data_IF_174197337954
#
_entry.id   IF_174197337954
#
_cell.length_a   1.000
_cell.length_b   1.000
_cell.length_c   1.000
_cell.angle_alpha   90.00
_cell.angle_beta   90.00
_cell.angle_gamma   90.00
#
_symmetry.space_group_name_H-M   'P 1'
#
loop_
_entity.id
_entity.type
_entity.pdbx_description
1 polymer ?
#
# COMPACT_ATOMS: atom_id res chain seq x y z
N UNK A 1 -3.75 -12.44 24.41
CA UNK A 1 -4.52 -11.44 23.69
C UNK A 1 -3.61 -10.20 23.19
N UNK A 2 -3.20 -9.93 21.99
CA UNK A 2 -2.59 -9.11 21.86
C UNK A 2 -3.00 -7.63 22.30
N UNK A 3 -1.92 -7.02 23.43
CA UNK A 3 -2.34 -5.57 24.07
C UNK A 3 -1.31 -4.86 23.47
N UNK A 4 -1.55 -3.44 23.32
CA UNK A 4 -0.68 -2.25 23.10
C UNK A 4 0.60 -2.19 23.92
N UNK A 5 0.77 -2.92 25.47
CA UNK A 5 1.81 -2.73 25.97
C UNK A 5 2.62 -4.22 25.59
N UNK A 6 2.66 -4.43 24.54
CA UNK A 6 3.01 -5.86 23.84
C UNK A 6 4.50 -4.77 23.21
N UNK A 7 5.80 -5.10 23.20
CA UNK A 7 6.75 -4.76 22.63
C UNK A 7 6.43 -5.36 21.12
N UNK A 8 7.08 -4.76 20.04
CA UNK A 8 7.26 -4.81 18.83
C UNK A 8 7.63 -6.28 18.51
N UNK A 9 8.50 -7.06 18.76
CA UNK A 9 9.22 -8.24 19.41
C UNK A 9 7.92 -9.37 19.72
N UNK A 10 7.70 -8.93 21.20
CA UNK A 10 6.27 -9.36 21.70
C UNK A 10 4.95 -10.43 20.24
N UNK A 11 4.48 -9.19 19.92
CA UNK A 11 3.76 -8.74 19.23
C UNK A 11 3.95 -9.76 17.53
N UNK A 12 5.42 -9.76 16.93
CA UNK A 12 5.76 -10.46 16.29
C UNK A 12 5.68 -11.83 16.39
N UNK A 13 6.55 -12.29 17.67
CA UNK A 13 6.34 -13.90 17.77
C UNK A 13 5.62 -14.18 18.20
N UNK A 14 4.05 -13.69 18.69
CA UNK A 14 2.93 -13.94 19.29
C UNK A 14 1.98 -14.32 17.61
N UNK A 15 2.03 -13.01 16.44
CA UNK A 15 1.62 -13.13 15.58
C UNK A 15 1.99 -14.78 14.64
N UNK A 16 3.70 -14.70 14.87
CA UNK A 16 3.98 -16.22 14.27
C UNK A 16 3.37 -17.48 14.95
N UNK A 17 2.96 -17.54 15.69
CA UNK A 17 2.55 -18.64 16.61
C UNK A 17 1.10 -18.62 16.10
N UNK A 18 0.22 -17.78 16.06
CA UNK A 18 -0.95 -17.52 15.76
C UNK A 18 -1.46 -18.13 14.09
N UNK A 19 -0.16 -17.54 13.04
CA UNK A 19 0.01 -17.59 11.87
C UNK A 19 0.17 -19.44 12.11
N UNK A 20 0.59 -20.41 12.63
CA UNK A 20 0.56 -21.62 12.37
C UNK A 20 -0.56 -22.27 12.80
N UNK A 21 -0.81 -21.77 14.10
CA UNK A 21 -2.41 -22.19 14.87
C UNK A 21 -3.70 -21.86 13.59
N UNK A 22 -3.82 -21.00 13.17
CA UNK A 22 -5.37 -20.58 12.47
C UNK A 22 -4.93 -21.10 11.10
N UNK A 23 -4.10 -21.44 10.23
CA UNK A 23 -3.40 -21.91 8.99
C UNK A 23 -3.82 -23.19 8.38
N UNK A 24 -4.45 -24.06 9.05
CA UNK A 24 -5.25 -24.82 8.37
C UNK A 24 -7.05 -24.41 8.32
N UNK A 25 -7.11 -24.02 9.18
CA UNK A 25 -8.76 -23.41 9.30
C UNK A 25 -8.94 -22.27 8.48
N UNK A 26 -7.88 -21.59 8.23
CA UNK A 26 -8.11 -20.25 7.07
C UNK A 26 -8.02 -20.84 5.70
N UNK A 27 -7.12 -21.56 5.57
CA UNK A 27 -6.67 -22.24 4.04
C UNK A 27 -7.92 -22.72 3.46
N UNK A 28 -8.82 -23.50 4.72
CA UNK A 28 -10.11 -24.34 4.12
C UNK A 28 -10.99 -23.29 3.53
N UNK A 29 -10.87 -22.08 4.78
CA UNK A 29 -12.15 -21.19 4.24
C UNK A 29 -11.95 -20.52 3.09
N UNK A 30 -10.62 -20.24 2.60
CA UNK A 30 -10.18 -19.36 1.65
C UNK A 30 -10.47 -20.64 0.31
N UNK A 31 -10.49 -21.83 0.56
CA UNK A 31 -10.99 -22.82 -0.49
C UNK A 31 -12.43 -22.87 -0.91
N UNK A 32 -12.88 -22.72 0.28
CA UNK A 32 -14.24 -22.67 0.25
C UNK A 32 -14.70 -21.47 -0.41
N UNK A 33 -14.47 -20.05 -0.19
CA UNK A 33 -14.71 -18.91 -0.91
C UNK A 33 -14.62 -19.00 -2.34
N UNK A 34 -12.91 -19.52 -2.79
CA UNK A 34 -12.63 -19.82 -4.16
C UNK A 34 -13.49 -20.44 -4.62
N UNK A 35 -13.59 -21.65 -4.26
CA UNK A 35 -14.96 -22.68 -5.15
C UNK A 35 -16.18 -21.65 -5.08
N UNK A 36 -16.96 -21.22 -4.14
CA UNK A 36 -17.85 -20.29 -4.56
C UNK A 36 -17.75 -19.20 -5.23
N UNK A 37 -16.57 -18.66 -5.31
CA UNK A 37 -16.54 -17.55 -6.17
C UNK A 37 -16.71 -17.88 -7.92
N UNK A 38 -15.79 -19.26 -8.03
CA UNK A 38 -15.92 -19.90 -9.32
C UNK A 38 -17.53 -20.47 -9.57
N UNK A 39 -18.17 -20.48 -8.66
CA UNK A 39 -19.69 -21.34 -9.55
C UNK A 39 -20.25 -20.08 -9.24
N UNK A 40 -20.54 -18.98 -8.55
CA UNK A 40 -20.98 -17.86 -8.76
C UNK A 40 -20.93 -16.39 -10.29
N UNK A 41 -19.21 -16.67 -11.42
CA UNK A 41 -18.80 -16.13 -12.23
C UNK A 41 -20.02 -15.96 -13.28
N UNK A 42 -20.33 -14.76 -13.50
CA UNK A 42 -19.45 -13.86 -13.74
C UNK A 42 -19.94 -12.74 -12.28
N UNK A 43 -20.78 -13.10 -11.50
CA UNK A 43 -22.00 -12.47 -10.50
C UNK A 43 -20.63 -11.63 -9.17
N UNK A 44 -20.71 -10.53 -8.60
CA UNK A 44 -19.93 -10.29 -7.39
C UNK A 44 -20.46 -11.10 -6.60
N UNK A 45 -19.57 -11.49 -5.74
CA UNK A 45 -19.92 -12.37 -4.34
C UNK A 45 -19.27 -11.18 -2.89
N UNK A 46 -20.57 -11.11 -2.42
CA UNK A 46 -20.34 -10.33 -1.06
C UNK A 46 -19.67 -10.90 -0.40
N UNK A 47 -18.67 -9.83 0.75
CA UNK A 47 -17.64 -10.19 1.08
C UNK A 47 -17.60 -11.35 1.83
N UNK A 48 -16.89 -12.18 2.23
CA UNK A 48 -17.02 -13.52 3.05
C UNK A 48 -16.35 -13.47 4.20
N UNK A 49 -16.55 -13.99 5.33
CA UNK A 49 -15.91 -13.46 6.48
C UNK A 49 -15.92 -14.96 7.27
N UNK A 50 -14.92 -15.02 7.99
CA UNK A 50 -14.58 -15.76 9.17
C UNK A 50 -13.64 -15.38 10.66
N UNK A 51 -14.20 -16.01 12.00
CA UNK A 51 -13.47 -15.57 12.48
C UNK A 51 -12.58 -16.49 13.45
N UNK A 52 -11.38 -16.63 14.00
CA UNK A 52 -10.94 -17.99 14.83
C UNK A 52 -10.35 -17.25 15.82
N UNK A 53 -10.69 -17.78 17.09
CA UNK A 53 -10.45 -17.89 18.35
C UNK A 53 -8.81 -18.49 18.45
N UNK A 54 -8.06 -17.94 18.85
CA UNK A 54 -6.48 -19.15 18.83
C UNK A 54 -6.57 -19.54 21.11
N UNK A 55 -5.80 -20.35 21.39
CA UNK A 55 -6.06 -20.68 22.88
C UNK A 55 -5.61 -19.59 24.09
N UNK A 56 -4.55 -18.45 22.92
CA UNK A 56 -4.17 -17.11 23.55
C UNK A 56 -5.14 -16.00 23.76
N UNK A 57 -6.76 -16.75 23.77
CA UNK A 57 -8.07 -15.82 23.09
C UNK A 57 -7.37 -14.82 22.52
N UNK A 58 -6.57 -15.01 21.03
CA UNK A 58 -6.32 -13.68 20.29
C UNK A 58 -7.17 -14.01 18.88
N UNK A 59 -8.01 -12.92 18.56
CA UNK A 59 -9.36 -13.13 17.74
C UNK A 59 -8.98 -12.77 16.19
N UNK A 60 -8.99 -13.67 15.55
CA UNK A 60 -8.32 -13.51 14.25
C UNK A 60 -9.74 -13.38 12.97
N UNK A 61 -9.77 -12.61 12.55
CA UNK A 61 -10.82 -12.14 11.31
C UNK A 61 -10.28 -12.42 10.25
N UNK A 62 -10.53 -13.59 9.04
CA UNK A 62 -10.28 -13.74 7.97
C UNK A 62 -11.34 -13.10 6.99
N UNK A 63 -11.20 -12.27 6.16
CA UNK A 63 -11.89 -11.73 5.37
C UNK A 63 -11.70 -12.37 3.26
N UNK A 64 -12.31 -12.70 2.87
CA UNK A 64 -12.32 -12.53 1.36
C UNK A 64 -13.02 -11.72 1.14
N UNK A 65 -12.90 -11.09 -0.18
CA UNK A 65 -13.72 -9.83 -0.54
C UNK A 65 -13.20 -9.69 -2.16
N UNK A 66 -13.97 -9.15 -3.36
CA UNK A 66 -13.40 -8.94 -4.95
C UNK A 66 -12.51 -7.78 -4.66
N UNK A 67 -11.59 -8.04 -4.70
CA UNK A 67 -10.61 -6.98 -5.15
C UNK A 67 -10.64 -6.18 -6.71
N UNK A 68 -11.08 -4.68 -6.80
CA UNK A 68 -11.60 -4.15 -8.09
C UNK A 68 -10.53 -3.80 -8.80
N UNK A 69 -9.33 -3.64 -8.23
CA UNK A 69 -7.73 -3.15 -8.85
C UNK A 69 -7.03 -4.62 -9.46
N UNK A 70 -6.79 -5.72 -8.47
CA UNK A 70 -5.98 -6.64 -8.91
C UNK A 70 -7.16 -7.35 -9.72
N UNK A 71 -8.45 -7.66 -9.56
CA UNK A 71 -9.67 -7.78 -10.90
C UNK A 71 -9.82 -9.42 -9.94
N UNK A 72 -9.84 -9.38 -8.92
CA UNK A 72 -9.28 -10.89 -8.46
C UNK A 72 -9.94 -11.04 -6.85
N UNK A 73 -10.20 -12.34 -6.60
CA UNK A 73 -10.48 -12.43 -5.25
C UNK A 73 -9.27 -12.17 -4.02
N UNK A 74 -9.48 -11.05 -3.03
CA UNK A 74 -8.49 -10.72 -2.29
C UNK A 74 -8.82 -11.49 -0.88
N UNK A 75 -7.47 -11.79 -0.37
CA UNK A 75 -7.86 -12.14 1.26
C UNK A 75 -6.90 -11.52 2.44
N UNK A 76 -7.27 -11.01 3.75
CA UNK A 76 -6.75 -10.42 4.39
C UNK A 76 -6.88 -11.60 5.45
N UNK A 77 -5.47 -11.70 6.88
CA UNK A 77 -5.96 -11.91 7.62
C UNK A 77 -5.51 -10.90 9.15
N UNK A 78 -6.73 -10.43 10.10
CA UNK A 78 -6.08 -9.76 10.67
C UNK A 78 -6.82 -9.93 12.19
N UNK A 79 -5.66 -9.17 13.25
CA UNK A 79 -5.82 -9.31 14.65
C UNK A 79 -6.45 -7.83 15.29
N UNK A 80 -7.26 -7.68 16.15
CA UNK A 80 -6.94 -6.07 17.13
C UNK A 80 -5.98 -6.55 17.79
N UNK A 81 -5.08 -5.32 18.03
CA UNK A 81 -4.38 -5.04 19.46
C UNK A 81 -4.73 -4.30 20.39
N UNK A 82 -5.46 -4.76 21.61
CA UNK A 82 -6.51 -3.83 22.28
C UNK A 82 -5.17 -3.14 23.37
N UNK A 83 -6.24 -1.97 22.70
CA UNK A 83 -5.74 -0.97 23.62
C UNK A 83 -6.14 -0.03 24.83
N UNK A 84 -5.92 1.22 24.98
CA UNK A 84 -6.70 1.86 26.03
C UNK A 84 -7.37 2.64 25.31
N UNK A 85 -7.44 3.18 24.87
CA UNK A 85 -8.12 4.82 23.62
C UNK A 85 -8.27 4.08 22.12
N UNK A 86 -7.59 3.53 21.59
CA UNK A 86 -8.32 3.14 20.16
C UNK A 86 -7.20 1.70 20.40
N UNK A 87 -7.99 0.66 19.45
CA UNK A 87 -6.94 -0.76 18.92
C UNK A 87 -5.99 -0.42 17.86
N UNK A 88 -4.84 -1.12 18.19
CA UNK A 88 -4.14 -1.08 16.94
C UNK A 88 -4.27 -2.23 16.24
N UNK A 89 -3.92 -3.06 15.37
CA UNK A 89 -4.16 -3.91 14.57
C UNK A 89 -3.15 -4.72 13.98
N UNK A 90 -2.49 -6.30 14.22
CA UNK A 90 -1.76 -6.94 13.28
C UNK A 90 -2.60 -7.83 11.98
N UNK A 91 -2.23 -7.88 11.19
CA UNK A 91 -2.28 -8.04 9.83
C UNK A 91 -1.48 -8.99 9.14
N UNK A 92 -2.03 -10.17 8.36
CA UNK A 92 -1.11 -11.49 7.82
C UNK A 92 -0.70 -11.43 6.29
N UNK A 93 -0.29 -10.60 5.39
CA UNK A 93 -1.15 -10.79 4.09
C UNK A 93 -0.20 -12.17 3.58
N UNK A 94 -1.00 -13.51 3.47
CA UNK A 94 -1.16 -14.88 3.44
C UNK A 94 -0.95 -15.44 4.54
N UNK A 95 -0.69 -16.59 4.34
CA UNK A 95 -0.40 -18.29 5.69
C UNK A 95 0.84 -18.71 4.96
N UNK A 96 1.78 -17.81 5.02
CA UNK A 96 3.15 -18.62 4.79
C UNK A 96 4.08 -17.82 5.95
N UNK A 97 5.33 -18.74 6.33
CA UNK A 97 5.88 -18.37 7.15
C UNK A 97 6.92 -17.13 6.58
N UNK A 98 7.14 -16.96 5.37
CA UNK A 98 7.41 -15.94 4.20
C UNK A 98 7.03 -14.59 4.26
N UNK A 99 6.07 -14.54 4.76
CA UNK A 99 4.87 -13.32 4.40
C UNK A 99 5.19 -12.18 5.68
N UNK A 100 5.43 -10.81 5.15
CA UNK A 100 5.35 -9.62 6.06
C UNK A 100 4.04 -9.58 7.14
N UNK A 101 4.03 -9.16 8.00
CA UNK A 101 3.48 -9.19 9.06
C UNK A 101 3.76 -7.73 9.19
N UNK A 102 2.08 -7.07 8.97
CA UNK A 102 2.02 -5.69 9.27
C UNK A 102 1.50 -5.50 10.47
N UNK A 103 1.89 -4.34 11.21
CA UNK A 103 1.35 -4.09 12.89
C UNK A 103 1.28 -2.20 12.17
N UNK A 104 -0.54 -2.20 12.57
CA UNK A 104 -0.58 -0.86 12.32
C UNK A 104 -0.90 -0.11 14.29
N UNK A 105 -0.21 0.62 14.31
CA UNK A 105 0.08 0.88 15.97
C UNK A 105 -1.43 1.53 16.17
N UNK A 106 -1.82 1.35 17.30
CA UNK A 106 -2.87 2.54 18.10
C UNK A 106 -2.71 3.84 17.57
N UNK A 107 -1.71 4.19 17.72
CA UNK A 107 -1.55 5.86 17.42
C UNK A 107 -1.42 6.39 15.82
N UNK A 108 -0.88 5.18 15.13
CA UNK A 108 -1.35 4.96 13.51
C UNK A 108 -2.85 5.15 13.20
N UNK A 109 -3.89 4.11 13.79
CA UNK A 109 -5.36 4.49 13.63
C UNK A 109 -5.81 5.55 13.87
N UNK A 110 -5.61 5.66 15.59
CA UNK A 110 -5.99 6.96 15.68
C UNK A 110 -5.68 8.53 15.00
N UNK A 111 -4.58 8.55 14.38
CA UNK A 111 -3.75 9.48 13.52
C UNK A 111 -5.25 9.49 12.15
N UNK A 112 -5.25 8.30 11.05
CA UNK A 112 -5.81 7.87 10.55
C UNK A 112 -7.26 8.50 10.76
N UNK A 113 -7.73 8.17 11.76
CA UNK A 113 -9.00 8.83 12.29
C UNK A 113 -9.39 9.51 12.24
N UNK A 114 -8.45 10.53 12.92
CA UNK A 114 -8.07 12.29 13.16
C UNK A 114 -8.25 12.79 11.70
N UNK A 115 -7.12 12.15 10.73
CA UNK A 115 -7.28 13.27 9.95
C UNK A 115 -7.47 12.80 8.19
N UNK A 116 -8.08 11.91 8.85
CA UNK A 116 -8.84 11.34 7.67
C UNK A 116 -10.63 11.51 7.45
N UNK A 117 -10.50 10.49 8.85
CA UNK A 117 -12.13 10.07 8.84
C UNK A 117 -12.72 10.63 9.15
N UNK A 118 -12.74 11.94 10.06
CA UNK A 118 -12.97 12.86 10.48
C UNK A 118 -13.09 14.19 10.30
N UNK A 119 -11.57 14.47 9.64
CA UNK A 119 -11.56 15.85 8.41
C UNK A 119 -12.33 15.44 7.65
N UNK A 120 -12.49 14.66 6.74
CA UNK A 120 -13.69 14.78 5.46
C UNK A 120 -15.42 14.02 5.89
N UNK A 121 -15.36 14.13 7.72
CA UNK A 121 -16.79 13.39 7.93
C UNK A 121 -17.34 12.41 7.36
N UNK A 122 -16.72 11.16 7.36
CA UNK A 122 -16.37 10.08 6.29
C UNK A 122 -17.58 9.41 6.86
N UNK A 123 -18.83 8.77 6.80
CA UNK A 123 -19.31 7.79 7.52
C UNK A 123 -18.50 6.54 6.80
N UNK A 124 -18.29 5.66 8.32
CA UNK A 124 -17.98 4.78 7.77
C UNK A 124 -19.03 2.97 7.35
N UNK A 125 -20.10 3.87 7.60
CA UNK A 125 -21.46 2.78 7.20
C UNK A 125 -21.39 1.49 7.87
N UNK A 126 -20.88 1.41 9.41
CA UNK A 126 -21.05 0.44 10.08
C UNK A 126 -19.30 -0.72 10.26
N UNK A 127 -18.88 -0.22 9.57
CA UNK A 127 -17.37 -0.71 8.91
C UNK A 127 -16.19 -0.44 10.01
N UNK A 128 -15.44 -1.38 10.30
CA UNK A 128 -14.50 -0.83 11.61
C UNK A 128 -13.10 0.03 10.60
N UNK A 129 -12.84 0.58 11.18
CA UNK A 129 -11.71 1.42 11.13
C UNK A 129 -10.46 1.29 10.20
N UNK A 130 -10.23 -0.20 10.46
CA UNK A 130 -9.05 -1.12 10.00
C UNK A 130 -8.94 -1.40 8.58
N UNK A 131 -11.21 -1.86 8.87
CA UNK A 131 -11.24 -2.61 7.50
C UNK A 131 -11.53 -1.52 6.37
N UNK A 132 -11.83 -0.13 6.70
CA UNK A 132 -12.17 1.23 5.75
C UNK A 132 -10.73 1.39 5.50
N UNK A 133 -9.27 1.29 5.89
CA UNK A 133 -8.20 1.76 5.33
C UNK A 133 -7.70 0.86 4.83
N UNK A 134 -7.73 -0.61 5.03
CA UNK A 134 -7.26 -1.85 3.97
C UNK A 134 -7.92 -1.92 2.97
N UNK A 135 -8.97 -1.82 2.93
CA UNK A 135 -9.90 -1.78 1.23
C UNK A 135 -10.04 -0.33 0.61
N UNK A 136 -9.70 1.01 1.37
CA UNK A 136 -9.85 1.57 0.05
C UNK A 136 -8.21 2.39 -0.01
N UNK A 137 -7.61 1.64 0.44
CA UNK A 137 -5.71 1.56 0.01
C UNK A 137 -5.50 0.50 -0.56
N UNK A 138 -5.84 0.54 -1.51
CA UNK A 138 -5.49 -1.13 -2.21
C UNK A 138 -3.79 -0.83 -3.47
N UNK A 139 -3.85 0.15 -4.02
CA UNK A 139 -3.21 1.19 -4.95
C UNK A 139 -2.52 2.32 -4.32
N UNK A 140 -1.36 1.11 -3.40
CA UNK A 140 -0.46 1.84 -2.85
C UNK A 140 0.93 2.27 -3.18
N UNK A 141 1.98 3.29 -2.94
CA UNK A 141 3.41 3.33 -3.51
C UNK A 141 4.36 2.95 -2.21
N UNK A 142 5.11 2.78 -2.02
CA UNK A 142 6.19 2.45 -1.29
C UNK A 142 7.42 3.05 -1.89
N UNK A 143 7.51 4.11 -0.80
CA UNK A 143 8.49 5.03 -1.07
C UNK A 143 9.71 4.69 0.10
N UNK A 144 10.99 4.24 0.04
CA UNK A 144 12.22 4.39 1.07
C UNK A 144 12.57 4.87 1.51
N UNK A 145 12.50 5.48 2.70
CA UNK A 145 13.46 6.22 3.47
C UNK A 145 14.46 6.49 3.28
N UNK A 146 15.34 7.18 3.69
CA UNK A 146 17.00 7.18 3.54
C UNK A 146 17.28 6.35 5.17
N UNK A 147 16.16 6.68 6.09
CA UNK A 147 16.64 6.19 7.15
C UNK A 147 16.03 4.40 7.56
N UNK A 148 16.02 4.18 6.11
CA UNK A 148 16.03 2.56 6.48
C UNK A 148 13.79 2.45 6.18
N UNK A 149 13.08 3.43 6.93
CA UNK A 149 11.32 3.66 6.86
C UNK A 149 11.06 3.51 5.64
N UNK A 150 9.30 3.29 5.05
CA UNK A 150 9.06 3.65 4.13
C UNK A 150 7.60 4.48 4.62
N UNK A 151 7.39 5.47 3.49
CA UNK A 151 6.48 6.22 3.23
C UNK A 151 5.24 5.47 2.06
N UNK A 152 4.37 4.77 2.87
CA UNK A 152 2.95 4.10 1.51
C UNK A 152 2.43 5.22 1.83
N UNK A 153 2.08 5.56 0.46
CA UNK A 153 1.74 6.93 0.09
C UNK A 153 0.16 6.29 -0.77
N UNK A 154 -0.82 6.78 -0.63
CA UNK A 154 -1.97 6.11 -0.83
C UNK A 154 -3.04 7.75 -1.00
N UNK A 155 -4.31 7.07 -2.23
CA UNK A 155 -5.25 8.44 -2.26
C UNK A 155 -5.77 8.98 -0.86
N UNK A 156 -5.85 8.53 0.09
CA UNK A 156 -6.11 8.94 1.38
C UNK A 156 -4.93 10.03 2.16
N UNK A 157 -3.69 9.50 1.84
CA UNK A 157 -2.34 10.29 2.77
C UNK A 157 -1.10 9.18 2.51
N UNK A 158 -0.76 9.71 3.91
CA UNK A 158 1.04 9.01 3.81
C UNK A 158 0.74 8.17 4.74
N UNK A 159 1.02 7.10 5.13
CA UNK A 159 1.36 6.16 6.26
C UNK A 159 2.86 5.92 6.41
N UNK A 160 3.26 6.40 7.58
CA UNK A 160 5.19 6.48 8.17
C UNK A 160 5.01 5.25 8.31
N UNK A 161 6.06 4.41 7.60
CA UNK A 161 6.11 2.93 8.05
C UNK A 161 7.77 2.44 8.73
N UNK A 162 8.12 1.72 9.55
CA UNK A 162 9.37 1.00 9.89
C UNK A 162 9.61 -0.25 9.34
N UNK A 163 10.23 -0.76 8.39
CA UNK A 163 10.36 -2.01 8.53
C UNK A 163 11.83 -2.84 8.92
N UNK A 164 11.58 -3.77 9.33
CA UNK A 164 12.48 -5.01 10.24
C UNK A 164 12.48 -6.39 8.69
N UNK A 165 13.82 -6.06 8.11
CA UNK A 165 14.40 -6.72 7.52
C UNK A 165 14.11 -8.53 8.43
N UNK A 166 15.23 -8.40 9.74
CA UNK A 166 14.92 -9.94 10.57
C UNK A 166 13.45 -10.62 10.50
N UNK A 167 12.84 -9.54 11.45
CA UNK A 167 11.76 -9.99 11.60
C UNK A 167 10.51 -9.68 10.19
N UNK A 168 11.03 -9.63 9.10
CA UNK A 168 9.48 -9.28 7.93
C UNK A 168 8.51 -8.72 8.61
N UNK A 169 8.89 -7.19 9.37
CA UNK A 169 7.62 -6.94 10.15
C UNK A 169 7.68 -5.25 9.94
N UNK A 170 6.45 -5.24 9.09
CA UNK A 170 6.25 -3.57 8.52
C UNK A 170 5.14 -2.82 9.37
N UNK A 171 5.60 -2.26 10.72
CA UNK A 171 5.26 -0.86 11.87
C UNK A 171 4.73 -0.03 11.27
N UNK A 172 3.13 0.60 10.96
CA UNK A 172 2.63 2.00 10.35
C UNK A 172 2.50 2.43 11.77
N UNK A 173 3.83 3.61 12.10
CA UNK A 173 3.76 4.28 13.04
C UNK A 173 2.66 5.64 13.12
N UNK A 174 2.77 6.17 12.09
CA UNK A 174 1.74 7.46 12.14
C UNK A 174 1.25 7.82 10.86
N UNK A 175 0.10 8.56 10.68
CA UNK A 175 -0.07 9.09 9.17
C UNK A 175 -0.29 10.19 9.56
N UNK A 176 -0.11 10.55 7.75
CA UNK A 176 -0.04 11.74 7.48
C UNK A 176 -1.37 12.23 6.66
N UNK A 177 -1.91 13.53 7.10
CA UNK A 177 -3.10 13.47 5.81
C UNK A 177 -2.62 14.50 5.31
N UNK A 178 -3.29 15.60 4.79
CA UNK A 178 -3.56 17.03 4.11
C UNK A 178 -3.78 18.54 5.39
N UNK A 179 -4.10 17.60 6.36
CA UNK A 179 -4.55 18.47 7.70
C UNK A 179 -3.09 18.80 8.44
N UNK A 180 -3.30 20.24 8.99
CA UNK A 180 -2.46 20.59 10.41
C UNK A 180 -1.26 20.05 10.06
N UNK A 181 -0.12 19.78 8.72
CA UNK A 181 1.29 19.87 9.09
C UNK A 181 2.26 21.05 8.81
N UNK A 182 3.21 20.59 9.62
CA UNK A 182 4.45 21.52 9.88
C UNK A 182 4.86 21.63 8.47
N UNK A 183 5.51 22.75 8.06
CA UNK A 183 5.89 23.15 6.56
C UNK A 183 6.98 22.14 6.07
N UNK A 184 7.40 21.16 7.09
CA UNK A 184 8.70 20.12 6.61
C UNK A 184 7.43 19.04 6.40
N UNK A 185 6.55 18.58 7.02
CA UNK A 185 5.58 17.42 6.56
C UNK A 185 4.90 17.66 5.52
N UNK A 186 4.42 19.44 5.25
CA UNK A 186 3.97 19.77 4.38
C UNK A 186 4.70 19.36 2.87
N UNK A 187 6.25 19.50 2.62
CA UNK A 187 6.74 19.32 1.40
C UNK A 187 6.83 17.95 1.20
N UNK A 188 7.46 17.01 2.28
CA UNK A 188 7.17 15.59 2.13
C UNK A 188 6.21 15.15 1.88
N UNK A 189 4.53 15.49 2.21
CA UNK A 189 3.36 14.77 1.82
C UNK A 189 3.71 15.78 0.43
N UNK A 190 3.32 16.89 -0.57
CA UNK A 190 3.29 17.09 -1.59
C UNK A 190 3.72 16.55 -2.53
N UNK A 191 5.01 16.75 -2.20
CA UNK A 191 6.41 15.65 -3.37
C UNK A 191 5.25 14.46 -3.31
N UNK A 192 5.64 13.38 -2.43
CA UNK A 192 5.07 11.92 -2.70
C UNK A 192 3.78 12.07 -3.11
N UNK A 193 2.60 12.76 -2.98
CA UNK A 193 1.63 12.77 -3.74
C UNK A 193 1.31 12.90 -4.89
N UNK A 194 2.43 14.05 -5.22
CA UNK A 194 2.60 14.11 -6.72
C UNK A 194 2.96 13.69 -7.49
N UNK A 195 3.70 12.53 -6.91
CA UNK A 195 4.56 11.49 -7.67
C UNK A 195 3.66 10.13 -7.90
N UNK A 196 3.21 9.72 -6.35
CA UNK A 196 1.95 8.98 -6.33
C UNK A 196 0.83 8.93 -7.41
N UNK A 197 0.17 10.39 -7.66
CA UNK A 197 -0.95 10.48 -8.75
C UNK A 197 -0.41 10.25 -10.33
N UNK A 198 0.92 10.46 -10.42
CA UNK A 198 1.94 10.17 -12.06
C UNK A 198 2.07 8.89 -11.86
N UNK A 199 2.01 8.17 -10.39
CA UNK A 199 2.60 6.48 -10.92
C UNK A 199 1.28 6.38 -11.26
N UNK A 200 0.10 6.30 -10.56
CA UNK A 200 -0.87 5.61 -10.76
C UNK A 200 -1.63 6.13 -12.25
N UNK A 201 -1.45 6.84 -12.69
CA UNK A 201 -1.84 7.47 -14.54
C UNK A 201 -0.87 6.32 -15.37
N UNK A 202 0.30 6.09 -14.77
CA UNK A 202 1.41 5.36 -15.53
C UNK A 202 1.13 3.52 -15.62
N UNK A 203 0.50 3.64 -14.47
CA UNK A 203 -0.09 1.89 -14.18
C UNK A 203 -1.13 1.78 -14.97
N UNK A 204 -2.20 2.45 -15.03
CA UNK A 204 -3.79 2.36 -15.51
C UNK A 204 -2.76 2.65 -17.70
N UNK A 205 -2.35 3.40 -17.70
CA UNK A 205 -1.34 3.65 -18.99
C UNK A 205 -0.91 2.12 -19.65
N UNK A 206 0.19 1.68 -18.58
CA UNK A 206 0.85 0.44 -18.69
C UNK A 206 -0.41 -0.88 -19.01
N UNK A 207 -1.37 -1.21 -18.57
CA UNK A 207 -2.09 -1.81 -18.61
C UNK A 207 -3.34 -2.08 -19.76
N UNK A 208 -3.12 -0.59 -20.53
CA UNK A 208 -4.01 -0.55 -21.21
C UNK A 208 -3.39 -0.54 -22.79
N UNK A 209 -2.14 -0.48 -22.59
CA UNK A 209 -1.28 -0.01 -23.83
C UNK A 209 -0.17 -0.38 -24.05
N UNK A 210 0.16 -1.16 -23.04
CA UNK A 210 1.48 -2.13 -23.05
C UNK A 210 2.74 -1.28 -23.38
N UNK A 211 2.62 -0.07 -23.09
CA UNK A 211 3.92 0.77 -23.43
C UNK A 211 4.39 1.64 -22.42
N UNK A 212 5.51 2.41 -21.84
CA UNK A 212 5.65 2.73 -21.00
C UNK A 212 7.47 3.40 -21.31
N UNK A 213 7.42 4.22 -22.89
CA UNK A 213 8.58 5.01 -22.75
C UNK A 213 8.95 6.39 -22.24
N UNK A 214 10.02 6.84 -22.36
CA UNK A 214 10.66 8.03 -21.55
C UNK A 214 9.91 9.40 -21.50
N UNK A 215 8.79 9.57 -23.53
CA UNK A 215 8.31 10.47 -23.44
C UNK A 215 7.04 10.94 -23.10
N UNK A 216 6.43 9.44 -23.07
CA UNK A 216 5.21 9.34 -21.91
C UNK A 216 4.98 9.74 -20.23
N UNK A 217 6.15 9.06 -20.15
CA UNK A 217 6.72 8.74 -18.79
C UNK A 217 6.43 10.40 -18.02
N UNK A 218 7.70 11.10 -18.99
CA UNK A 218 7.88 12.98 -18.92
C UNK A 218 6.92 13.28 -18.46
N UNK A 219 6.06 13.69 -19.98
CA UNK A 219 4.52 14.39 -19.75
C UNK A 219 3.81 13.77 -18.56
N UNK A 220 3.48 12.85 -18.03
CA UNK A 220 3.02 12.41 -17.04
C UNK A 220 3.50 13.27 -15.66
N UNK A 221 4.69 13.41 -15.72
CA UNK A 221 5.61 13.65 -14.78
C UNK A 221 5.44 15.23 -14.29
N UNK A 222 5.62 15.92 -15.89
CA UNK A 222 5.08 17.21 -15.92
C UNK A 222 3.56 17.53 -15.50
N UNK A 223 2.60 16.91 -15.85
CA UNK A 223 1.24 16.66 -15.70
C UNK A 223 0.74 16.73 -14.05
N UNK A 224 1.35 16.40 -13.40
CA UNK A 224 1.61 16.15 -12.24
C UNK A 224 2.18 16.79 -11.42
N UNK A 225 2.85 17.35 -11.77
CA UNK A 225 4.43 18.29 -10.92
C UNK A 225 5.47 17.34 -10.43
N UNK A 226 5.48 16.34 -10.80
CA UNK A 226 6.19 15.43 -9.83
C UNK A 226 7.61 15.60 -10.52
N UNK A 227 7.71 15.72 -11.34
CA UNK A 227 9.20 15.95 -11.93
C UNK A 227 10.58 15.07 -12.49
N UNK A 228 11.79 14.60 -12.62
CA UNK A 228 12.29 14.51 -12.56
C UNK A 228 12.42 12.42 -11.61
N UNK A 229 12.14 13.17 -10.95
CA UNK A 229 12.50 12.26 -9.43
C UNK A 229 11.48 11.38 -9.67
N UNK A 230 9.85 11.73 -9.95
CA UNK A 230 9.26 10.65 -10.22
C UNK A 230 9.81 9.62 -11.57
N UNK A 231 10.27 10.50 -12.67
CA UNK A 231 10.88 9.43 -14.10
C UNK A 231 12.33 8.24 -13.29
N UNK A 232 13.17 8.57 -12.86
CA UNK A 232 14.04 7.99 -11.71
C UNK A 232 13.30 6.88 -11.06
N UNK A 233 11.93 7.24 -10.26
CA UNK A 233 11.74 5.70 -9.55
C UNK A 233 10.85 4.77 -10.45
N UNK A 234 10.01 5.45 -11.37
CA UNK A 234 9.56 4.60 -12.37
C UNK A 234 10.62 3.91 -12.63
N UNK A 235 11.19 3.93 -13.72
CA UNK A 235 12.54 2.85 -13.86
C UNK A 235 12.90 2.13 -12.77
N UNK A 236 13.24 2.69 -11.91
CA UNK A 236 14.18 1.63 -10.54
C UNK A 236 13.20 1.03 -10.31
N UNK A 237 11.35 1.00 -10.01
CA UNK A 237 10.64 0.14 -9.42
C UNK A 237 9.95 -0.60 -10.27
N UNK A 238 10.19 -0.74 -11.91
CA UNK A 238 10.38 -1.28 -12.99
C UNK A 238 11.68 -2.72 -13.33
N UNK A 239 12.39 -2.12 -12.27
CA UNK A 239 14.17 -3.59 -11.90
C UNK A 239 14.68 -2.43 -13.51
N UNK A 240 14.43 -1.53 -14.02
CA UNK A 240 15.27 -0.94 -15.13
C UNK A 240 16.37 -0.43 -14.65
N UNK A 241 17.97 -0.71 -14.31
CA UNK A 241 18.75 0.75 -14.53
C UNK A 241 18.95 1.31 -15.56
N UNK A 242 19.02 2.83 -15.49
CA UNK A 242 18.91 3.77 -16.58
C UNK A 242 20.46 4.80 -15.87
N UNK A 243 21.67 5.09 -16.23
CA UNK A 243 21.96 6.44 -15.73
C UNK A 243 20.93 7.46 -15.97
N UNK A 244 21.55 8.30 -14.26
CA UNK A 244 20.55 9.78 -14.16
C UNK A 244 20.75 10.60 -15.40
N UNK A 245 22.17 10.73 -15.74
CA UNK A 245 22.70 11.58 -16.98
C UNK A 245 21.70 11.63 -18.26
N UNK A 246 21.76 9.94 -18.65
CA UNK A 246 21.13 9.77 -19.34
C UNK A 246 19.77 10.18 -19.72
N UNK A 247 18.96 9.75 -18.51
CA UNK A 247 17.41 10.32 -18.42
C UNK A 247 17.52 12.06 -18.43
N UNK A 248 18.77 12.85 -17.68
CA UNK A 248 18.76 14.27 -18.46
C UNK A 248 18.88 14.44 -19.76
N UNK A 249 19.73 13.73 -20.00
CA UNK A 249 20.04 14.14 -21.83
C UNK A 249 18.92 13.47 -22.64
N UNK A 250 17.69 12.66 -21.93
CA UNK A 250 16.72 12.21 -22.97
C UNK A 250 15.78 13.56 -22.54
N UNK A 251 16.04 14.02 -21.47
CA UNK A 251 14.34 14.90 -20.99
C UNK A 251 14.76 16.39 -21.60
N UNK A 252 16.31 16.77 -21.76
CA UNK A 252 16.57 17.99 -22.03
C UNK A 252 16.09 18.19 -23.91
N UNK A 253 16.48 16.77 -24.41
CA UNK A 253 16.06 16.46 -25.96
C UNK A 253 14.56 16.91 -26.47
N UNK A 254 14.06 16.30 -25.38
CA UNK A 254 12.44 16.39 -25.45
C UNK A 254 11.78 17.34 -25.17
N UNK A 255 12.72 18.07 -24.01
CA UNK A 255 12.23 19.72 -24.06
C UNK A 255 12.46 20.60 -24.96
N UNK A 256 13.83 20.95 -25.34
CA UNK A 256 14.58 21.53 -26.17
C UNK A 256 13.56 21.29 -27.64
N UNK A 257 13.44 20.19 -28.15
CA UNK A 257 13.26 19.91 -29.30
C UNK A 257 11.26 19.42 -29.53
N UNK A 258 10.39 19.59 -28.30
CA UNK A 258 9.25 19.10 -28.72
C UNK A 258 9.43 17.52 -28.89
N UNK A 259 9.70 16.67 -28.36
CA UNK A 259 10.20 15.36 -29.46
C UNK A 259 8.65 14.52 -28.65
N UNK A 260 7.95 14.12 -29.67
CA UNK A 260 6.39 13.06 -29.54
C UNK A 260 6.78 11.98 -30.03
N UNK A 261 8.04 11.53 -30.39
CA UNK A 261 8.03 9.65 -30.99
C UNK A 261 9.54 9.78 -30.32
N UNK A 262 9.79 8.21 -29.83
CA UNK A 262 10.71 7.50 -29.78
C UNK A 262 11.87 7.25 -31.00
N UNK A 263 11.48 7.11 -32.06
CA UNK A 263 12.21 7.18 -33.55
C UNK A 263 12.96 8.40 -33.38
N UNK A 264 12.14 9.57 -33.02
CA UNK A 264 12.79 10.90 -32.81
C UNK A 264 13.74 11.21 -31.88
N UNK A 265 13.42 11.24 -30.73
CA UNK A 265 14.07 11.09 -29.71
C UNK A 265 15.18 10.52 -29.88
N UNK A 266 15.72 8.96 -30.47
CA UNK A 266 16.91 8.34 -30.80
C UNK A 266 17.80 9.04 -32.14
N UNK A 267 17.25 9.54 -33.47
CA UNK A 267 17.87 10.54 -34.18
C UNK A 267 18.30 11.77 -33.95
N UNK A 268 17.54 12.46 -32.74
CA UNK A 268 18.34 13.55 -32.05
C UNK A 268 19.52 13.44 -30.89
N UNK A 269 19.27 11.72 -30.30
CA UNK A 269 20.85 11.38 -29.55
C UNK A 269 21.63 10.96 -30.27
N UNK A 270 21.88 10.68 -31.15
CA UNK A 270 22.48 10.17 -32.28
C UNK A 270 24.03 10.86 -33.04
#
# INVERSE_FOLDING_TARGET
>A
MYLTSMSREELYAEAHKDLIAISTKANMFIDKVRKKATMMSPFPMAPQRMTITTTRRNVWTIEGRYNSYMHALAFQAYAPVIGTSSNGYIQITGFKSSNIVMHYTAHFMQRYKERYIDHYQIDLKGKSLFDYFVYNNLDVLYTRRENGGYFIVSDHGIAVAEFSDERRLMTHVTFLGDDELTLRKQLIYDEEIKIYKGVLELKRLKLRKGQDDIITIWNIAKKHHAGFEMVKRWYKWNGVEVPEDYLHQCIEVIEKYHVQSLEKLVELMS
#
